data_IF_643915561875
#
_entry.id   IF_643915561875
#
_cell.length_a   1.000
_cell.length_b   1.000
_cell.length_c   1.000
_cell.angle_alpha   90.00
_cell.angle_beta   90.00
_cell.angle_gamma   90.00
#
_symmetry.space_group_name_H-M   'P 1'
#
loop_
_entity.id
_entity.type
_entity.pdbx_description
1 polymer ?
#
# COMPACT_ATOMS: atom_id res chain seq x y z
N UNK A 1 -44.06 -24.72 27.12
CA UNK A 1 -43.69 -25.50 25.88
C UNK A 1 -42.37 -25.83 25.99
N UNK A 2 -41.77 -27.01 26.69
CA UNK A 2 -40.53 -27.12 26.80
C UNK A 2 -40.08 -28.04 25.44
N UNK A 3 -39.29 -27.79 24.25
CA UNK A 3 -38.71 -28.65 23.16
C UNK A 3 -36.93 -28.94 23.91
N UNK A 4 -36.64 -30.39 23.16
CA UNK A 4 -35.35 -30.88 23.93
C UNK A 4 -34.58 -30.48 22.63
N UNK A 5 -33.46 -30.70 23.02
CA UNK A 5 -31.88 -30.97 22.36
C UNK A 5 -31.58 -31.82 21.84
N UNK A 6 -31.74 -32.19 21.00
CA UNK A 6 -30.57 -33.41 20.46
C UNK A 6 -29.65 -33.17 19.59
N UNK A 7 -28.58 -33.79 20.33
CA UNK A 7 -27.04 -33.78 20.16
C UNK A 7 -27.18 -35.03 19.22
N UNK A 8 -26.07 -35.10 18.06
CA UNK A 8 -25.32 -35.96 17.33
C UNK A 8 -24.13 -35.85 16.97
N UNK A 9 -23.53 -36.73 17.84
CA UNK A 9 -22.56 -37.14 17.62
C UNK A 9 -22.00 -37.93 16.40
N UNK A 10 -21.16 -37.98 15.62
CA UNK A 10 -21.19 -38.33 14.33
C UNK A 10 -18.68 -39.10 14.71
N UNK A 11 -18.64 -40.33 14.74
CA UNK A 11 -17.66 -40.60 14.79
C UNK A 11 -17.39 -41.30 13.54
N UNK A 12 -16.09 -40.97 13.15
CA UNK A 12 -14.91 -40.65 11.90
C UNK A 12 -13.90 -42.01 12.38
N UNK A 13 -14.39 -43.52 11.75
CA UNK A 13 -13.52 -44.60 11.83
C UNK A 13 -12.67 -44.37 10.71
N UNK A 14 -11.37 -44.41 11.33
CA UNK A 14 -9.87 -44.55 10.52
C UNK A 14 -10.13 -45.54 10.00
N UNK A 15 -9.91 -45.80 8.51
CA UNK A 15 -9.38 -47.57 8.14
C UNK A 15 -8.02 -47.14 7.42
N UNK A 16 -6.81 -47.96 8.17
CA UNK A 16 -5.35 -48.22 7.48
C UNK A 16 -5.61 -49.17 6.48
N UNK A 17 -4.89 -49.04 5.35
CA UNK A 17 -4.44 -49.99 4.27
C UNK A 17 -2.82 -50.15 4.61
N UNK A 18 -2.17 -51.06 5.02
CA UNK A 18 -1.00 -51.84 4.49
C UNK A 18 -0.92 -52.28 3.85
N UNK A 19 0.06 -52.58 2.62
CA UNK A 19 0.04 -53.11 1.50
C UNK A 19 1.53 -53.52 1.41
N UNK A 20 2.13 -54.67 2.11
CA UNK A 20 3.24 -55.23 2.00
C UNK A 20 3.23 -56.50 0.85
N UNK A 21 4.11 -56.56 -0.01
CA UNK A 21 4.40 -56.98 -1.59
C UNK A 21 5.55 -57.58 -2.05
N UNK A 22 6.59 -58.78 -1.12
CA UNK A 22 7.67 -58.97 -1.08
C UNK A 22 7.57 -59.74 -2.45
N UNK A 23 8.32 -60.25 -3.35
CA UNK A 23 9.13 -61.78 -4.10
C UNK A 23 9.51 -61.13 -5.42
N UNK A 24 10.61 -61.68 -6.12
CA UNK A 24 11.69 -62.63 -5.62
C UNK A 24 11.86 -63.17 -7.59
N UNK A 25 12.81 -62.70 -7.59
CA UNK A 25 14.21 -64.24 -8.29
C UNK A 25 14.02 -64.56 -9.67
N UNK A 26 15.41 -64.45 -10.17
CA UNK A 26 16.42 -65.23 -10.86
C UNK A 26 16.12 -65.53 -12.57
N UNK A 27 16.94 -65.35 -12.94
CA UNK A 27 18.24 -66.03 -13.88
C UNK A 27 18.44 -65.52 -15.42
N UNK A 28 20.01 -65.57 -15.31
CA UNK A 28 20.54 -65.36 -16.76
C UNK A 28 20.64 -65.99 -17.35
N UNK A 29 21.73 -66.92 -18.14
CA UNK A 29 22.40 -65.64 -18.80
C UNK A 29 22.72 -65.39 -20.67
N UNK A 30 22.78 -65.25 -21.29
CA UNK A 30 23.71 -65.22 -22.41
C UNK A 30 24.70 -63.96 -23.26
N UNK A 31 25.50 -64.24 -23.59
CA UNK A 31 26.52 -63.47 -24.30
C UNK A 31 26.65 -63.31 -25.77
N UNK A 32 26.39 -61.98 -26.85
CA UNK A 32 27.29 -61.80 -27.24
C UNK A 32 27.61 -60.48 -27.89
N UNK A 33 29.16 -60.78 -28.05
CA UNK A 33 29.78 -59.50 -28.92
C UNK A 33 29.50 -58.10 -29.49
N UNK A 34 29.95 -57.00 -29.51
CA UNK A 34 30.48 -56.23 -30.52
C UNK A 34 30.12 -54.76 -30.69
N UNK A 35 31.16 -54.37 -30.02
CA UNK A 35 32.28 -52.85 -31.34
C UNK A 35 31.34 -51.91 -31.20
N UNK A 36 32.25 -50.95 -31.00
CA UNK A 36 32.24 -49.53 -31.75
C UNK A 36 32.00 -48.59 -30.55
N UNK A 37 33.23 -47.67 -30.73
CA UNK A 37 32.97 -46.29 -29.45
C UNK A 37 32.19 -45.56 -29.76
N UNK A 38 32.09 -45.03 -28.69
CA UNK A 38 31.31 -43.33 -28.57
C UNK A 38 31.65 -42.42 -27.71
N UNK A 39 32.31 -41.81 -28.15
CA UNK A 39 33.36 -40.51 -26.95
C UNK A 39 32.13 -40.42 -26.28
N UNK A 40 32.88 -39.80 -24.95
CA UNK A 40 31.88 -39.74 -23.47
C UNK A 40 31.46 -37.99 -24.02
N UNK A 41 30.09 -38.41 -23.42
CA UNK A 41 29.46 -37.15 -23.62
C UNK A 41 29.78 -35.95 -22.79
N UNK A 42 30.20 -34.71 -23.54
CA UNK A 42 30.77 -33.46 -22.96
C UNK A 42 29.70 -32.97 -21.10
N UNK A 43 30.31 -32.83 -20.68
CA UNK A 43 29.74 -32.29 -19.52
C UNK A 43 29.02 -31.52 -19.33
N UNK A 44 27.55 -31.85 -19.46
CA UNK A 44 26.16 -30.69 -19.45
C UNK A 44 26.97 -30.00 -18.38
N UNK A 45 26.76 -28.34 -18.84
CA UNK A 45 27.09 -27.68 -17.41
C UNK A 45 25.70 -27.70 -16.57
N UNK A 46 26.46 -27.84 -15.42
CA UNK A 46 26.02 -27.99 -14.32
C UNK A 46 25.15 -27.25 -14.23
N UNK A 47 23.93 -27.28 -13.98
CA UNK A 47 23.22 -26.12 -13.20
C UNK A 47 23.55 -25.85 -11.60
N UNK A 48 24.37 -24.64 -12.03
CA UNK A 48 24.92 -24.23 -10.56
C UNK A 48 23.79 -24.07 -9.70
N UNK A 49 23.80 -24.83 -8.53
CA UNK A 49 23.05 -24.44 -7.38
C UNK A 49 22.70 -23.24 -7.23
N UNK A 50 21.45 -22.44 -7.27
CA UNK A 50 21.37 -21.45 -6.77
C UNK A 50 21.01 -21.07 -5.37
N UNK A 51 22.23 -21.22 -4.29
CA UNK A 51 22.50 -21.63 -3.00
C UNK A 51 21.75 -20.50 -2.16
N UNK A 52 21.82 -19.11 -2.58
CA UNK A 52 21.70 -17.61 -2.01
C UNK A 52 19.76 -17.46 -2.48
N UNK A 53 19.28 -16.85 -1.15
CA UNK A 53 18.20 -16.60 -1.53
C UNK A 53 17.51 -15.08 -0.84
N UNK A 54 16.59 -14.20 -1.23
CA UNK A 54 16.39 -13.48 -0.84
C UNK A 54 14.50 -13.26 -0.54
N UNK A 55 14.17 -13.40 0.67
CA UNK A 55 12.62 -13.59 0.94
C UNK A 55 12.47 -12.10 1.18
N UNK A 56 11.06 -11.86 0.07
CA UNK A 56 10.72 -9.88 0.13
C UNK A 56 9.18 -10.06 0.37
N UNK A 57 9.15 -9.58 1.89
CA UNK A 57 7.77 -9.28 2.11
C UNK A 57 7.15 -7.96 2.08
N UNK A 58 5.88 -8.25 1.24
CA UNK A 58 5.03 -7.03 0.86
C UNK A 58 3.32 -7.53 1.12
N UNK A 59 2.45 -6.49 0.89
CA UNK A 59 1.30 -6.89 0.63
C UNK A 59 0.78 -6.57 -0.73
N UNK A 60 2.05 -6.30 -1.66
CA UNK A 60 1.47 -5.93 -3.11
C UNK A 60 1.15 -7.40 -3.75
N UNK A 61 0.04 -7.77 -3.89
CA UNK A 61 -1.02 -9.39 -4.16
C UNK A 61 -1.55 -9.08 -5.51
N UNK A 62 -2.37 -8.04 -5.68
CA UNK A 62 -2.57 -7.89 -6.83
C UNK A 62 -2.97 -6.27 -7.69
N UNK A 63 -3.45 -6.00 -8.44
CA UNK A 63 -4.13 -4.71 -9.35
C UNK A 63 -2.08 -4.49 -10.26
N UNK A 64 -2.20 -2.85 -10.48
CA UNK A 64 -0.52 -2.77 -10.60
C UNK A 64 0.40 -2.71 -9.73
N UNK A 65 0.18 -2.81 -8.16
CA UNK A 65 0.90 -3.47 -7.23
C UNK A 65 2.09 -4.89 -7.23
N UNK A 66 0.82 -5.74 -7.41
CA UNK A 66 1.31 -7.43 -8.01
C UNK A 66 2.46 -7.38 -9.34
N UNK A 67 2.16 -6.40 -10.42
CA UNK A 67 2.63 -6.16 -11.61
C UNK A 67 4.11 -5.56 -11.51
N UNK A 68 4.42 -4.52 -10.28
CA UNK A 68 5.19 -3.63 -10.56
C UNK A 68 6.42 -4.50 -9.66
N UNK A 69 6.07 -5.06 -8.63
CA UNK A 69 6.54 -6.08 -7.86
C UNK A 69 7.39 -7.29 -8.32
N UNK A 70 6.49 -7.69 -9.07
CA UNK A 70 7.25 -8.82 -10.31
C UNK A 70 7.97 -8.37 -11.12
N UNK A 71 7.87 -6.93 -11.71
CA UNK A 71 9.10 -6.44 -12.56
C UNK A 71 10.36 -5.90 -12.00
N UNK A 72 10.67 -5.66 -10.56
CA UNK A 72 11.25 -5.33 -9.95
C UNK A 72 11.94 -7.01 -9.52
N UNK A 73 11.09 -8.03 -9.21
CA UNK A 73 11.74 -9.01 -9.14
C UNK A 73 12.59 -9.65 -10.64
N UNK A 74 11.83 -8.78 -11.62
CA UNK A 74 12.38 -9.47 -12.51
C UNK A 74 13.80 -8.78 -13.34
N UNK A 75 13.79 -7.58 -13.20
CA UNK A 75 14.77 -7.07 -13.09
C UNK A 75 16.14 -7.19 -12.28
N UNK A 76 15.68 -7.52 -10.52
CA UNK A 76 16.77 -8.28 -10.02
C UNK A 76 17.02 -9.16 -10.20
N UNK A 77 16.22 -10.51 -10.94
CA UNK A 77 16.83 -11.89 -11.44
C UNK A 77 17.66 -11.56 -12.46
N UNK A 78 18.13 -10.54 -13.33
CA UNK A 78 18.18 -10.28 -14.67
C UNK A 78 20.09 -9.57 -14.15
N UNK A 79 19.89 -8.86 -12.90
CA UNK A 79 20.84 -8.50 -12.70
C UNK A 79 21.77 -9.15 -11.58
N UNK A 80 21.27 -10.38 -10.85
CA UNK A 80 21.58 -11.08 -9.68
C UNK A 80 21.03 -12.33 -10.12
N UNK A 81 21.65 -13.03 -10.92
CA UNK A 81 20.81 -14.21 -11.60
C UNK A 81 21.60 -15.61 -10.31
N UNK A 82 22.48 -14.81 -9.47
CA UNK A 82 22.90 -16.18 -8.76
C UNK A 82 21.57 -16.43 -7.22
N UNK A 83 20.78 -15.29 -6.71
CA UNK A 83 20.21 -14.96 -6.11
C UNK A 83 18.96 -15.35 -6.33
N UNK A 84 17.93 -16.09 -5.74
CA UNK A 84 16.70 -16.46 -6.07
C UNK A 84 15.69 -15.61 -4.85
N UNK A 85 14.96 -15.19 -5.43
CA UNK A 85 13.79 -13.99 -4.74
C UNK A 85 12.63 -14.97 -4.59
N UNK A 86 12.12 -15.09 -3.51
CA UNK A 86 11.06 -15.34 -2.77
C UNK A 86 10.08 -14.42 -2.28
N UNK A 87 9.00 -14.30 -3.16
CA UNK A 87 7.87 -13.62 -2.87
C UNK A 87 7.08 -14.09 -1.53
N UNK A 88 7.08 -13.41 -0.95
CA UNK A 88 6.52 -13.48 0.57
C UNK A 88 5.11 -12.69 0.56
N UNK A 89 4.88 -12.10 -0.05
CA UNK A 89 3.47 -11.04 -0.01
C UNK A 89 2.09 -11.61 0.37
N UNK A 90 1.15 -10.86 1.36
CA UNK A 90 0.62 -11.53 1.98
C UNK A 90 -0.83 -10.54 1.69
N UNK A 91 -1.47 -11.55 1.22
CA UNK A 91 -2.84 -10.92 0.38
C UNK A 91 -4.19 -10.07 1.72
N UNK A 92 -4.72 -8.93 1.44
CA UNK A 92 -5.58 -8.55 2.07
C UNK A 92 -5.51 -7.35 3.03
N UNK A 93 -6.65 -6.67 2.84
CA UNK A 93 -6.57 -5.31 3.86
C UNK A 93 -6.03 -4.60 3.62
N UNK A 94 -5.21 -4.18 2.54
CA UNK A 94 -4.79 -3.12 1.53
C UNK A 94 -3.20 -3.31 3.05
N UNK A 95 -2.98 -4.08 3.55
CA UNK A 95 -1.49 -4.21 4.10
C UNK A 95 -1.61 -4.56 5.77
N UNK A 96 -2.97 -4.48 6.57
CA UNK A 96 -3.39 -5.05 7.35
C UNK A 96 -2.85 -6.08 7.77
N UNK A 97 -3.05 -6.96 6.82
CA UNK A 97 -2.96 -8.48 7.35
C UNK A 97 -1.87 -9.29 7.41
N UNK A 98 -1.14 -8.07 6.38
CA UNK A 98 0.51 -8.60 6.46
C UNK A 98 1.29 -7.98 7.69
N UNK A 99 1.04 -6.79 7.88
CA UNK A 99 1.67 -6.60 8.94
C UNK A 99 1.03 -7.30 10.64
N UNK A 100 -0.11 -7.67 10.62
CA UNK A 100 0.04 -8.58 11.61
C UNK A 100 0.85 -9.82 11.73
N UNK A 101 0.95 -10.83 10.01
CA UNK A 101 2.26 -11.77 10.18
C UNK A 101 2.89 -11.52 10.08
N UNK A 102 3.26 -9.70 9.39
CA UNK A 102 4.72 -9.70 9.91
C UNK A 102 5.35 -9.52 11.32
N UNK A 103 4.40 -8.83 12.42
CA UNK A 103 4.80 -8.73 13.92
C UNK A 103 5.22 -9.99 14.58
N UNK A 104 3.75 -10.74 14.03
CA UNK A 104 3.75 -12.67 14.86
C UNK A 104 5.30 -12.90 14.15
N UNK A 105 5.96 -12.79 12.56
CA UNK A 105 7.14 -13.43 12.08
C UNK A 105 8.43 -13.08 13.21
N UNK A 106 8.33 -11.37 13.49
CA UNK A 106 9.16 -10.96 13.99
C UNK A 106 9.43 -10.75 15.11
N UNK A 107 8.52 -11.32 16.37
CA UNK A 107 8.42 -11.82 17.44
C UNK A 107 8.66 -13.01 17.62
N UNK A 108 8.46 -14.25 16.67
CA UNK A 108 8.46 -15.57 16.62
C UNK A 108 10.20 -16.20 16.13
N UNK A 109 11.00 -14.69 16.10
CA UNK A 109 12.27 -14.45 15.36
C UNK A 109 12.74 -15.05 14.14
N UNK A 110 11.82 -15.20 12.97
CA UNK A 110 12.06 -15.68 11.56
C UNK A 110 11.49 -14.60 11.02
N UNK A 111 12.31 -13.49 10.65
CA UNK A 111 11.99 -12.62 9.94
C UNK A 111 12.46 -12.65 8.57
N UNK A 112 11.15 -12.10 7.77
CA UNK A 112 11.80 -11.82 6.10
C UNK A 112 13.56 -11.41 5.98
N UNK A 113 13.90 -11.04 4.75
CA UNK A 113 15.12 -10.49 4.40
C UNK A 113 14.85 -9.11 4.16
N UNK A 114 13.99 -8.94 3.50
CA UNK A 114 13.60 -7.14 3.45
C UNK A 114 11.95 -7.21 3.64
N UNK A 115 11.04 -6.25 4.19
CA UNK A 115 9.87 -6.27 4.01
C UNK A 115 9.52 -4.95 3.74
N UNK A 116 8.17 -4.28 2.92
CA UNK A 116 7.60 -3.32 2.58
C UNK A 116 7.62 -2.53 4.38
N UNK A 117 7.50 -1.89 4.59
CA UNK A 117 7.05 -0.29 5.25
C UNK A 117 6.61 0.95 5.07
N UNK A 118 5.69 1.66 5.08
CA UNK A 118 5.37 3.15 4.94
C UNK A 118 6.64 3.67 5.57
N UNK A 119 7.08 4.68 5.25
CA UNK A 119 8.10 5.88 5.66
C UNK A 119 6.93 6.69 6.72
N UNK A 120 7.80 6.99 7.45
CA UNK A 120 7.39 8.18 8.56
C UNK A 120 7.28 7.59 9.97
N UNK A 121 6.01 7.63 10.52
CA UNK A 121 5.91 7.17 12.55
C UNK A 121 5.93 5.89 11.99
N UNK A 122 4.69 4.70 11.09
CA UNK A 122 5.31 3.07 11.45
C UNK A 122 6.36 3.06 11.42
N UNK A 123 7.41 3.62 10.73
CA UNK A 123 8.61 2.85 10.58
C UNK A 123 9.58 3.32 11.71
N UNK A 124 9.64 4.81 12.10
CA UNK A 124 10.35 5.69 13.16
C UNK A 124 10.06 5.42 14.69
N UNK A 125 8.40 4.94 15.02
CA UNK A 125 8.29 4.47 15.99
C UNK A 125 8.14 3.21 16.29
N UNK A 126 7.34 2.51 15.01
CA UNK A 126 7.04 1.25 15.43
C UNK A 126 9.03 0.28 15.38
N UNK A 127 9.36 0.38 14.59
CA UNK A 127 10.32 -1.06 13.94
C UNK A 127 11.82 -0.50 14.09
N UNK A 128 12.08 0.92 14.22
CA UNK A 128 13.57 1.57 14.90
C UNK A 128 13.16 1.60 15.88
N UNK A 129 11.98 2.33 16.62
CA UNK A 129 11.88 2.54 17.90
C UNK A 129 12.18 1.08 18.90
N UNK A 130 11.64 -0.17 18.35
CA UNK A 130 11.43 -1.25 18.76
C UNK A 130 13.26 -2.10 18.75
N UNK A 131 13.93 -1.16 17.89
CA UNK A 131 15.43 -1.95 17.47
C UNK A 131 15.26 -3.08 16.86
N UNK A 132 14.15 -2.84 15.58
CA UNK A 132 13.74 -4.56 15.12
C UNK A 132 14.92 -4.21 13.50
N UNK A 133 15.20 -3.18 13.00
CA UNK A 133 15.58 -2.82 11.81
C UNK A 133 17.80 -2.46 11.67
N UNK A 134 18.12 -2.89 11.00
CA UNK A 134 19.18 -2.24 10.45
C UNK A 134 19.24 -0.59 10.27
N UNK A 135 20.39 -0.10 10.57
CA UNK A 135 20.92 1.10 9.92
C UNK A 135 21.46 0.62 8.18
N UNK A 136 21.43 1.46 7.95
CA UNK A 136 21.25 1.37 6.04
C UNK A 136 22.02 2.87 5.61
N UNK A 137 23.06 3.55 6.30
CA UNK A 137 23.98 4.93 6.04
C UNK A 137 25.10 4.25 5.04
N UNK A 138 25.47 2.96 5.38
CA UNK A 138 26.65 2.78 4.82
C UNK A 138 26.10 2.47 3.33
N UNK A 139 24.71 2.18 2.54
CA UNK A 139 24.46 1.73 1.38
C UNK A 139 23.69 2.90 1.01
N UNK A 140 22.83 4.07 1.55
CA UNK A 140 22.93 5.11 1.42
C UNK A 140 23.53 5.92 0.87
N UNK A 141 24.88 6.24 1.36
CA UNK A 141 26.55 6.75 1.10
C UNK A 141 27.10 6.18 0.00
N UNK A 142 26.60 4.56 -0.33
CA UNK A 142 27.83 3.79 -1.14
C UNK A 142 26.91 3.92 -2.61
N UNK A 143 25.56 3.89 -2.50
CA UNK A 143 24.36 4.21 -3.92
C UNK A 143 24.56 6.33 -3.79
N UNK A 144 24.99 7.10 -3.10
CA UNK A 144 24.73 8.33 -3.60
C UNK A 144 23.19 8.66 -2.96
N UNK A 145 22.18 8.16 -2.26
CA UNK A 145 21.05 8.32 -1.95
C UNK A 145 20.88 9.64 -0.95
N UNK A 146 21.38 9.59 -0.85
CA UNK A 146 21.31 11.60 0.35
C UNK A 146 20.69 12.19 -0.74
N UNK A 147 21.88 12.51 -1.89
CA UNK A 147 21.60 13.59 -3.15
C UNK A 147 20.53 13.32 -3.92
N UNK A 148 20.19 11.78 -4.00
CA UNK A 148 19.22 11.67 -5.52
C UNK A 148 17.81 10.90 -4.67
N UNK A 149 17.39 11.02 -3.36
CA UNK A 149 16.13 11.35 -2.78
C UNK A 149 15.67 12.47 -1.97
N UNK A 150 14.05 13.04 -2.07
CA UNK A 150 13.80 14.65 -1.77
C UNK A 150 14.31 14.23 -0.46
N UNK A 151 14.18 15.43 0.48
CA UNK A 151 15.21 15.69 1.62
C UNK A 151 13.86 15.10 2.34
N UNK A 152 12.90 15.38 1.98
CA UNK A 152 11.47 14.92 3.14
C UNK A 152 10.88 13.69 2.86
N UNK A 153 11.92 12.65 2.10
CA UNK A 153 11.30 11.27 1.83
C UNK A 153 12.64 11.08 2.60
N UNK A 154 13.89 11.61 2.75
CA UNK A 154 15.34 11.24 3.80
C UNK A 154 14.89 11.49 4.91
N UNK A 155 13.69 12.41 5.40
CA UNK A 155 13.40 12.74 6.66
C UNK A 155 12.06 11.63 7.13
N UNK A 156 11.62 10.87 6.21
CA UNK A 156 10.59 10.46 6.65
C UNK A 156 11.34 8.58 7.04
N UNK A 157 12.15 8.57 6.41
CA UNK A 157 13.23 7.15 6.08
C UNK A 157 14.32 6.86 7.53
N UNK A 158 14.72 7.89 7.93
CA UNK A 158 15.50 8.57 9.08
C UNK A 158 15.00 8.98 10.21
N UNK A 159 15.90 8.34 11.58
CA UNK A 159 16.02 8.73 12.96
C UNK A 159 16.97 8.27 13.28
N UNK A 160 16.88 9.99 14.19
CA UNK A 160 18.56 9.95 14.55
C UNK A 160 19.66 10.44 13.85
N UNK A 161 19.53 10.51 12.80
CA UNK A 161 20.79 11.22 11.40
C UNK A 161 20.78 9.76 10.77
N UNK A 162 20.10 8.59 10.94
CA UNK A 162 20.40 7.43 10.51
C UNK A 162 19.07 6.97 9.43
N UNK A 163 19.42 6.37 8.18
CA UNK A 163 18.23 5.80 7.67
C UNK A 163 18.14 4.54 7.88
N UNK A 164 16.77 3.42 7.43
CA UNK A 164 16.37 2.62 7.99
C UNK A 164 15.52 2.13 7.03
N UNK A 165 15.42 2.33 6.11
CA UNK A 165 14.69 2.04 4.89
C UNK A 165 14.85 2.59 3.54
N UNK A 166 14.55 2.08 2.57
CA UNK A 166 15.15 2.54 0.90
C UNK A 166 13.51 2.88 0.79
N UNK A 167 13.49 4.42 0.13
CA UNK A 167 11.28 4.18 -0.38
C UNK A 167 11.67 4.33 -2.02
N UNK A 168 10.53 3.37 -2.42
CA UNK A 168 10.42 2.98 -4.06
C UNK A 168 9.76 3.89 -4.79
N UNK A 169 8.64 5.04 -4.15
CA UNK A 169 7.54 5.77 -4.84
C UNK A 169 7.65 6.56 -3.84
N UNK A 170 6.83 7.61 -4.49
CA UNK A 170 5.68 8.86 -3.76
C UNK A 170 4.01 8.30 -4.20
N UNK A 171 3.40 8.30 -3.27
CA UNK A 171 2.07 8.34 -3.82
C UNK A 171 1.35 9.75 -3.23
N UNK A 172 1.01 10.37 -4.03
CA UNK A 172 0.01 11.07 -3.90
C UNK A 172 -1.46 10.84 -3.11
N UNK A 173 -1.53 11.06 -1.89
CA UNK A 173 -3.33 10.38 -1.11
C UNK A 173 -4.35 11.57 -1.39
N UNK A 174 -4.14 12.61 -1.45
CA UNK A 174 -5.74 13.43 -1.52
C UNK A 174 -5.67 13.74 -2.82
N UNK A 175 -5.97 12.70 -3.82
CA UNK A 175 -6.82 13.20 -5.23
C UNK A 175 -8.15 12.39 -5.41
N UNK A 176 -9.00 12.96 -5.90
CA UNK A 176 -10.47 12.48 -5.91
C UNK A 176 -10.47 11.99 -7.56
N UNK A 177 -10.22 10.76 -8.30
CA UNK A 177 -10.78 10.51 -9.81
C UNK A 177 -12.21 10.55 -9.87
N UNK A 178 -12.36 10.66 -11.25
CA UNK A 178 -13.80 10.69 -11.14
C UNK A 178 -14.04 10.18 -13.28
N UNK A 179 -15.17 9.94 -13.14
CA UNK A 179 -15.85 9.07 -14.52
C UNK A 179 -15.64 10.18 -15.67
N UNK A 180 -14.96 10.36 -16.35
CA UNK A 180 -14.99 11.78 -17.22
C UNK A 180 -16.40 11.71 -18.18
N UNK A 181 -16.54 10.34 -18.93
CA UNK A 181 -18.12 10.67 -19.37
C UNK A 181 -19.50 11.29 -18.20
N UNK A 182 -18.95 10.62 -17.15
CA UNK A 182 -20.51 10.94 -16.52
C UNK A 182 -20.41 12.53 -16.30
N UNK A 183 -19.05 13.71 -16.12
CA UNK A 183 -18.98 14.75 -16.19
C UNK A 183 -19.19 15.38 -17.35
N UNK A 184 -19.11 14.89 -18.51
CA UNK A 184 -18.53 15.63 -19.71
C UNK A 184 -20.38 15.08 -19.83
N UNK A 185 -21.36 14.06 -19.86
CA UNK A 185 -22.61 14.17 -20.13
C UNK A 185 -23.65 15.00 -19.46
N UNK A 186 -23.30 15.39 -18.35
CA UNK A 186 -23.74 16.35 -17.42
C UNK A 186 -23.57 17.44 -17.35
N UNK A 187 -22.51 17.97 -18.13
CA UNK A 187 -21.95 19.56 -18.08
C UNK A 187 -21.47 19.72 -17.14
N UNK A 188 -20.83 18.68 -16.02
CA UNK A 188 -19.72 18.91 -14.62
C UNK A 188 -18.76 19.57 -14.78
N UNK A 189 -17.79 19.95 -13.92
CA UNK A 189 -16.93 20.35 -13.67
C UNK A 189 -16.02 20.16 -12.46
N UNK A 190 -15.17 19.34 -12.67
CA UNK A 190 -14.31 18.85 -11.29
C UNK A 190 -14.32 19.86 -10.31
N UNK A 191 -14.90 19.66 -8.83
CA UNK A 191 -14.57 20.27 -7.71
C UNK A 191 -13.84 20.67 -7.21
N UNK A 192 -13.32 21.96 -7.53
CA UNK A 192 -12.04 22.45 -6.40
C UNK A 192 -12.51 22.86 -4.54
N UNK A 193 -13.69 23.11 -4.51
CA UNK A 193 -13.92 23.49 -3.09
C UNK A 193 -15.39 22.35 -2.42
N UNK A 194 -15.45 22.29 -1.21
CA UNK A 194 -16.10 21.45 -0.56
C UNK A 194 -17.85 22.22 -1.34
N UNK A 195 -17.96 23.01 -0.91
CA UNK A 195 -19.10 23.73 -1.98
C UNK A 195 -19.74 23.51 -3.32
N UNK A 196 -18.50 23.54 -3.98
CA UNK A 196 -18.75 23.13 -5.47
C UNK A 196 -18.73 21.30 -5.22
N UNK A 197 -18.48 20.47 -4.61
CA UNK A 197 -18.17 19.22 -4.51
C UNK A 197 -19.86 18.79 -3.88
N UNK A 198 -20.24 19.41 -3.40
CA UNK A 198 -21.90 18.86 -2.48
C UNK A 198 -22.63 19.47 -3.71
N UNK A 199 -22.22 20.79 -4.47
CA UNK A 199 -22.89 21.08 -5.84
C UNK A 199 -22.98 19.98 -6.46
N UNK A 200 -22.20 19.72 -6.90
CA UNK A 200 -21.82 18.64 -8.11
C UNK A 200 -22.84 17.13 -7.66
N UNK A 201 -22.54 16.69 -6.56
CA UNK A 201 -22.97 15.43 -5.54
C UNK A 201 -24.82 15.46 -5.89
N UNK A 202 -24.94 16.96 -5.59
CA UNK A 202 -26.63 16.95 -5.32
C UNK A 202 -27.10 17.28 -6.62
N UNK A 203 -26.37 17.35 -7.80
CA UNK A 203 -26.77 17.11 -9.34
C UNK A 203 -27.00 15.85 -9.81
N UNK A 204 -25.72 15.22 -9.41
CA UNK A 204 -25.74 13.76 -10.10
C UNK A 204 -27.09 13.32 -9.06
N UNK A 205 -26.85 12.76 -7.61
CA UNK A 205 -28.18 12.11 -6.90
C UNK A 205 -29.27 12.82 -7.32
N UNK A 206 -29.51 13.74 -7.62
CA UNK A 206 -30.61 14.14 -8.46
C UNK A 206 -31.23 13.35 -9.42
N UNK A 207 -30.22 13.10 -10.66
CA UNK A 207 -30.28 12.15 -11.69
C UNK A 207 -29.66 10.63 -11.32
N UNK A 208 -30.13 10.25 -10.08
CA UNK A 208 -30.07 8.73 -9.61
C UNK A 208 -28.63 8.28 -10.02
N UNK A 209 -27.60 8.90 -9.96
CA UNK A 209 -25.97 8.58 -10.12
C UNK A 209 -25.55 8.61 -8.76
N UNK A 210 -24.96 7.79 -8.57
CA UNK A 210 -23.99 7.86 -7.52
C UNK A 210 -22.74 9.05 -7.43
N UNK A 211 -22.73 9.96 -6.54
CA UNK A 211 -22.20 10.86 -6.29
C UNK A 211 -20.01 10.54 -5.90
N UNK A 212 -20.16 9.55 -4.98
CA UNK A 212 -19.25 9.41 -4.38
C UNK A 212 -19.12 7.77 -3.97
N UNK A 213 -17.68 6.82 -5.20
CA UNK A 213 -17.21 5.06 -4.74
C UNK A 213 -16.62 5.21 -3.41
N UNK A 214 -17.53 4.93 -2.41
CA UNK A 214 -16.38 4.46 -0.97
C UNK A 214 -16.37 3.28 -0.95
N UNK A 215 -15.57 2.37 -0.40
CA UNK A 215 -15.02 0.96 0.11
C UNK A 215 -14.87 0.83 1.08
N UNK A 216 -14.94 0.85 2.51
CA UNK A 216 -14.43 0.48 3.85
C UNK A 216 -15.07 -0.36 4.30
N UNK A 217 -15.26 -1.05 3.61
CA UNK A 217 -14.84 -3.02 4.35
C UNK A 217 -13.71 -2.57 5.26
N UNK A 218 -12.42 -2.04 4.64
CA UNK A 218 -11.29 -1.63 5.67
C UNK A 218 -11.20 -0.10 5.85
N UNK A 219 -11.14 -0.01 7.12
CA UNK A 219 -11.57 1.39 8.30
C UNK A 219 -10.66 2.59 7.15
N UNK A 220 -9.46 2.02 6.84
CA UNK A 220 -8.71 3.14 6.36
C UNK A 220 -9.15 3.85 5.48
N UNK A 221 -10.17 3.11 4.19
CA UNK A 221 -10.18 4.00 3.33
C UNK A 221 -11.30 5.43 3.77
N UNK A 222 -11.85 5.42 4.84
CA UNK A 222 -12.66 5.48 5.23
C UNK A 222 -11.93 6.99 6.32
N UNK A 223 -10.94 6.60 6.64
CA UNK A 223 -9.97 7.54 7.54
C UNK A 223 -9.41 8.21 6.61
N UNK A 224 -9.02 7.50 5.46
CA UNK A 224 -8.28 8.51 4.32
C UNK A 224 -9.33 9.56 4.05
N UNK A 225 -10.46 9.83 3.57
CA UNK A 225 -11.74 10.38 3.22
C UNK A 225 -11.44 11.67 4.40
N UNK A 226 -11.64 10.97 5.42
CA UNK A 226 -11.56 11.82 6.93
C UNK A 226 -10.32 12.90 6.60
N UNK A 227 -9.28 12.37 6.64
CA UNK A 227 -7.75 13.12 6.66
C UNK A 227 -7.58 13.70 5.42
N UNK A 228 -8.34 13.49 4.66
CA UNK A 228 -8.18 14.55 3.28
C UNK A 228 -9.30 15.82 3.66
N UNK A 229 -10.37 15.33 4.24
CA UNK A 229 -11.39 16.72 4.04
C UNK A 229 -10.54 17.32 5.68
N UNK A 230 -10.03 17.23 6.74
CA UNK A 230 -9.22 17.80 7.95
C UNK A 230 -8.27 18.81 7.18
N UNK A 231 -7.23 17.88 6.21
CA UNK A 231 -6.63 18.83 5.69
C UNK A 231 -6.89 20.28 4.47
N UNK A 232 -8.21 19.78 3.83
CA UNK A 232 -8.83 20.91 3.18
C UNK A 232 -9.43 21.87 4.47
N UNK A 233 -9.55 21.49 5.58
CA UNK A 233 -10.50 22.48 6.45
C UNK A 233 -9.32 23.20 7.33
N UNK A 234 -7.95 22.50 7.80
CA UNK A 234 -7.38 22.99 8.09
C UNK A 234 -5.93 23.89 6.98
N UNK A 235 -5.76 23.36 6.52
CA UNK A 235 -4.25 23.55 5.77
C UNK A 235 -3.30 22.34 5.79
N UNK A 236 -2.52 22.72 4.71
CA UNK A 236 -1.84 21.27 5.11
C UNK A 236 -0.79 22.03 6.47
N UNK A 237 -0.33 22.88 6.72
CA UNK A 237 0.83 23.52 8.06
C UNK A 237 -0.18 23.14 9.06
N UNK A 238 -1.00 24.01 9.49
CA UNK A 238 -2.37 22.93 10.48
C UNK A 238 -2.49 21.92 10.93
N UNK A 239 -2.75 21.30 9.56
CA UNK A 239 -2.40 19.57 9.68
C UNK A 239 -1.46 18.92 10.09
N UNK A 240 -0.17 19.28 9.80
CA UNK A 240 1.33 19.09 10.48
C UNK A 240 0.68 18.71 12.07
N UNK A 241 0.31 20.39 12.33
CA UNK A 241 0.57 20.06 13.92
C UNK A 241 -0.28 19.60 15.15
N UNK A 242 -1.42 18.72 14.14
CA UNK A 242 -2.78 17.75 14.82
C UNK A 242 -1.31 16.68 15.66
N UNK A 243 -0.07 16.28 14.73
CA UNK A 243 0.59 15.01 14.93
C UNK A 243 1.50 15.70 15.74
N UNK A 244 1.96 16.85 15.73
CA UNK A 244 2.56 17.56 17.07
C UNK A 244 1.99 18.05 18.69
N UNK A 245 0.81 17.79 19.10
CA UNK A 245 -0.83 18.58 18.95
C UNK A 245 -0.32 19.88 19.61
N UNK A 246 0.38 20.58 18.31
CA UNK A 246 0.00 22.29 18.52
C UNK A 246 -1.42 22.92 18.17
N UNK A 247 -2.06 21.83 17.13
CA UNK A 247 -3.29 22.00 16.81
C UNK A 247 -3.73 20.98 17.76
N UNK A 248 -5.17 21.15 18.34
CA UNK A 248 -5.63 19.92 19.37
C UNK A 248 -6.89 19.32 18.53
N UNK A 249 -7.38 18.12 18.87
CA UNK A 249 -8.23 17.62 18.27
C UNK A 249 -9.43 17.99 18.52
N UNK A 250 -9.65 19.07 19.88
CA UNK A 250 -10.95 19.79 19.75
C UNK A 250 -11.10 20.98 18.69
N UNK A 251 -9.91 20.99 18.50
CA UNK A 251 -10.12 22.66 17.40
C UNK A 251 -11.64 22.21 16.38
N UNK A 252 -12.06 23.74 16.24
CA UNK A 252 -13.38 23.81 15.60
C UNK A 252 -13.50 23.12 13.98
N UNK A 253 -12.27 23.12 13.40
CA UNK A 253 -12.20 23.00 11.83
C UNK A 253 -12.14 21.58 12.09
N UNK A 254 -11.66 20.88 13.13
CA UNK A 254 -11.49 19.26 13.19
C UNK A 254 -13.29 18.86 13.85
N UNK A 255 -14.28 19.47 14.02
CA UNK A 255 -15.49 19.33 14.60
C UNK A 255 -16.14 19.54 12.38
N UNK A 256 -15.69 20.67 12.07
CA UNK A 256 -16.02 21.61 11.16
C UNK A 256 -16.27 20.03 9.97
N UNK A 257 -14.70 19.61 9.55
CA UNK A 257 -14.37 18.12 9.00
C UNK A 257 -15.24 17.18 9.34
N UNK A 258 -15.35 16.59 10.25
CA UNK A 258 -16.86 15.53 10.89
C UNK A 258 -17.85 15.94 10.53
N UNK A 259 -18.33 16.96 10.45
CA UNK A 259 -19.81 17.87 9.51
C UNK A 259 -19.89 17.71 8.22
N UNK A 260 -18.75 17.64 7.26
CA UNK A 260 -18.63 17.91 6.30
C UNK A 260 -18.35 15.97 5.81
N UNK A 261 -17.42 15.41 6.57
CA UNK A 261 -18.06 13.84 6.30
C UNK A 261 -18.66 13.11 6.51
N UNK A 262 -19.27 13.49 7.38
CA UNK A 262 -21.04 13.22 7.71
C UNK A 262 -21.70 13.15 6.34
N UNK A 263 -22.23 14.37 5.87
CA UNK A 263 -22.40 14.66 4.91
C UNK A 263 -22.00 14.22 3.48
N UNK A 264 -20.72 14.05 3.09
CA UNK A 264 -20.19 13.50 2.03
C UNK A 264 -20.28 11.80 2.13
N UNK A 265 -20.69 11.42 3.12
CA UNK A 265 -21.38 9.75 3.29
C UNK A 265 -23.16 9.91 3.35
N UNK A 266 -23.66 10.73 2.90
CA UNK A 266 -25.02 10.41 2.59
C UNK A 266 -24.80 10.48 0.74
N UNK A 267 -23.66 10.74 0.38
CA UNK A 267 -23.71 10.45 -1.49
C UNK A 267 -22.83 9.56 -1.73
N UNK A 268 -22.37 8.07 -0.91
CA UNK A 268 -22.00 7.14 -1.03
C UNK A 268 -22.74 6.25 -1.41
N UNK A 269 -22.25 4.96 -2.07
CA UNK A 269 -22.64 3.58 -2.52
C UNK A 269 -23.40 2.91 -0.79
N UNK A 270 -24.53 2.68 -1.34
CA UNK A 270 -25.33 2.18 0.07
C UNK A 270 -24.16 0.14 0.72
N UNK A 271 -23.52 -0.05 -0.62
CA UNK A 271 -22.77 -1.05 -0.23
C UNK A 271 -21.43 -1.04 0.33
N UNK A 272 -20.93 0.10 0.69
CA UNK A 272 -19.96 0.66 0.99
C UNK A 272 -18.91 0.25 1.82
N UNK A 273 -20.12 -0.15 2.95
CA UNK A 273 -18.90 -1.54 4.27
C UNK A 273 -18.84 -2.63 3.63
N UNK A 274 -19.23 -3.07 2.90
CA UNK A 274 -19.22 -4.44 2.08
C UNK A 274 -17.70 -4.29 0.83
N UNK A 275 -17.74 -3.23 0.26
CA UNK A 275 -16.49 -3.39 -0.86
C UNK A 275 -15.11 -2.85 0.05
N UNK A 276 -13.97 -3.26 -0.90
CA UNK A 276 -12.62 -2.50 -0.77
C UNK A 276 -12.74 -1.48 -1.77
N UNK A 277 -11.40 -1.27 -1.60
CA UNK A 277 -11.11 -0.03 -2.37
C UNK A 277 -11.20 -0.36 -3.91
N UNK A 278 -10.88 -1.54 -4.56
CA UNK A 278 -10.93 -1.92 -5.89
C UNK A 278 -11.91 -2.16 -6.01
N UNK A 279 -13.10 -2.48 -5.25
CA UNK A 279 -15.10 -2.32 -5.46
C UNK A 279 -15.30 -1.19 -6.00
N UNK A 280 -14.63 -0.41 -5.05
CA UNK A 280 -15.35 0.98 -5.19
C UNK A 280 -14.66 1.60 -6.37
N UNK A 281 -13.51 1.74 -6.50
CA UNK A 281 -12.65 2.33 -7.45
C UNK A 281 -13.29 1.95 -9.17
N UNK A 282 -13.62 0.01 -9.10
CA UNK A 282 -14.33 -0.09 -9.98
C UNK A 282 -15.60 0.65 -10.32
N UNK A 283 -16.42 0.53 -9.34
CA UNK A 283 -18.07 1.50 -9.72
C UNK A 283 -17.65 2.55 -10.94
N UNK A 284 -16.45 3.46 -10.46
CA UNK A 284 -16.04 4.57 -10.89
C UNK A 284 -15.53 4.34 -12.27
N UNK A 285 -14.69 3.39 -12.66
CA UNK A 285 -14.87 2.90 -13.76
C UNK A 285 -15.97 2.11 -15.01
N UNK A 286 -16.69 1.74 -13.99
CA UNK A 286 -17.85 1.19 -15.08
C UNK A 286 -19.39 2.24 -15.16
N UNK A 287 -19.14 4.01 -14.45
CA UNK A 287 -20.30 4.50 -14.71
C UNK A 287 -21.09 4.14 -13.99
N UNK A 288 -20.83 3.50 -12.80
CA UNK A 288 -21.93 3.32 -11.42
C UNK A 288 -21.76 4.50 -10.73
N UNK A 289 -20.44 4.93 -9.92
CA UNK A 289 -20.88 5.94 -9.50
C UNK A 289 -19.63 7.13 -10.25
N UNK A 290 -19.72 8.67 -10.08
CA UNK A 290 -19.23 9.66 -10.41
C UNK A 290 -17.65 9.88 -9.94
N UNK A 291 -17.67 9.48 -8.75
CA UNK A 291 -16.13 9.92 -8.34
C UNK A 291 -15.70 8.81 -7.04
N UNK A 292 -14.22 9.12 -6.69
CA UNK A 292 -13.83 8.19 -5.40
C UNK A 292 -12.56 9.21 -5.06
N UNK A 293 -12.43 9.46 -3.65
CA UNK A 293 -11.03 9.44 -3.39
C UNK A 293 -10.50 8.61 -2.76
N UNK A 294 -9.11 8.50 -3.40
CA UNK A 294 -8.39 7.82 -2.89
C UNK A 294 -7.16 7.98 -3.59
N UNK A 295 -5.68 7.19 -3.26
CA UNK A 295 -4.63 7.61 -3.64
C UNK A 295 -4.01 6.54 -4.83
N UNK A 296 -2.92 7.61 -5.33
CA UNK A 296 -2.77 7.19 -6.73
C UNK A 296 -2.57 5.75 -7.42
N UNK A 297 -2.57 4.68 -6.22
CA UNK A 297 -2.74 3.60 -6.44
C UNK A 297 -4.01 2.43 -7.05
N UNK A 298 -4.68 3.64 -6.95
CA UNK A 298 -6.21 3.66 -7.97
C UNK A 298 -6.02 4.03 -9.31
N UNK A 299 -5.24 4.71 -10.01
CA UNK A 299 -4.66 5.28 -11.06
C UNK A 299 -4.07 4.06 -11.65
N UNK A 300 -3.26 3.11 -10.85
CA UNK A 300 -2.81 2.27 -11.16
C UNK A 300 -3.49 1.29 -11.43
N UNK A 301 -4.47 0.81 -10.53
CA UNK A 301 -5.60 0.30 -10.79
C UNK A 301 -6.35 0.63 -12.44
N UNK A 302 -6.69 1.16 -12.19
CA UNK A 302 -7.70 2.51 -13.84
C UNK A 302 -6.62 1.79 -15.03
N UNK A 303 -5.69 2.15 -14.93
CA UNK A 303 -4.88 1.87 -15.91
C UNK A 303 -3.73 0.54 -16.39
N UNK A 304 -3.41 0.13 -15.17
CA UNK A 304 -2.76 -1.52 -15.46
C UNK A 304 -3.79 -2.48 -15.41
N UNK A 305 -4.76 -2.46 -14.62
CA UNK A 305 -5.64 -3.47 -14.43
C UNK A 305 -7.18 -3.60 -15.99
N UNK A 306 -7.54 -2.30 -15.68
CA UNK A 306 -8.74 -1.92 -16.53
C UNK A 306 -8.81 -1.74 -17.81
N UNK A 307 -7.27 -1.19 -18.21
CA UNK A 307 -6.93 -0.65 -19.03
C UNK A 307 -7.48 0.50 -19.54
N UNK A 308 -7.99 1.56 -18.83
CA UNK A 308 -8.47 2.49 -18.91
C UNK A 308 -6.95 3.79 -19.11
N UNK A 309 -7.73 4.31 -20.01
CA UNK A 309 -7.08 5.49 -20.09
C UNK A 309 -6.84 7.06 -19.49
N UNK A 310 -6.15 7.55 -19.02
CA UNK A 310 -6.23 8.64 -18.29
C UNK A 310 -6.40 10.21 -19.01
N UNK A 311 -7.20 10.82 -18.73
CA UNK A 311 -7.68 11.74 -19.73
C UNK A 311 -9.08 11.58 -20.70
N UNK A 312 -9.00 10.31 -20.98
CA UNK A 312 -10.01 10.18 -21.66
C UNK A 312 -11.30 9.17 -20.92
N UNK A 313 -10.98 8.29 -20.08
CA UNK A 313 -11.91 7.46 -19.54
C UNK A 313 -12.18 7.98 -18.01
N UNK A 314 -11.28 8.29 -17.68
CA UNK A 314 -11.30 8.77 -16.07
C UNK A 314 -10.49 10.24 -15.68
N UNK A 315 -10.35 11.22 -15.15
CA UNK A 315 -9.89 12.55 -14.48
C UNK A 315 -9.56 12.69 -13.22
N UNK A 316 -8.53 13.49 -12.52
CA UNK A 316 -8.48 13.33 -11.45
C UNK A 316 -8.52 14.97 -10.99
N UNK A 317 -8.18 15.33 -9.66
CA UNK A 317 -8.05 16.81 -9.08
C UNK A 317 -8.16 16.29 -7.73
N UNK A 318 -7.53 17.47 -7.20
CA UNK A 318 -7.09 17.04 -5.51
C UNK A 318 -8.43 17.35 -4.96
N UNK A 319 -8.34 16.18 -3.64
CA UNK A 319 -9.32 16.15 -3.06
C UNK A 319 -10.01 17.98 -2.83
N UNK A 320 -11.15 18.16 -2.38
CA UNK A 320 -11.52 19.64 -2.47
C UNK A 320 -11.04 20.30 -0.97
N UNK A 321 -10.70 21.86 -1.50
CA UNK A 321 -10.20 22.34 -0.53
C UNK A 321 -8.44 22.36 -0.10
N UNK A 322 -7.94 21.40 -0.71
CA UNK A 322 -6.36 21.08 -0.64
C UNK A 322 -4.92 21.45 -2.01
N UNK A 323 -5.60 22.22 -3.32
CA UNK A 323 -5.05 22.19 -4.27
C UNK A 323 -3.75 22.72 -3.93
N UNK A 324 -3.46 23.51 -2.84
CA UNK A 324 -1.79 23.84 -2.65
C UNK A 324 -1.20 22.46 -1.76
N UNK A 325 -1.49 21.64 -1.65
CA UNK A 325 -0.97 20.43 -1.26
C UNK A 325 -0.76 19.56 -1.12
N UNK A 326 0.35 18.88 -0.85
CA UNK A 326 0.09 16.72 -1.65
C UNK A 326 0.02 16.26 -0.09
N UNK A 327 -0.57 15.17 -0.25
CA UNK A 327 -0.39 14.22 1.15
C UNK A 327 0.31 13.27 0.69
N UNK A 328 1.85 12.95 1.34
CA UNK A 328 2.70 12.35 0.60
C UNK A 328 2.46 10.89 1.51
N UNK A 329 2.89 9.62 0.69
CA UNK A 329 2.53 8.34 0.95
C UNK A 329 4.05 7.50 0.84
N UNK A 330 4.55 7.10 0.92
CA UNK A 330 5.80 6.30 0.37
C UNK A 330 5.89 5.29 1.15
N UNK A 331 6.11 4.13 -0.12
CA UNK A 331 6.34 2.79 0.29
C UNK A 331 7.97 2.50 0.46
N UNK A 332 8.40 1.66 1.74
CA UNK A 332 9.62 1.95 1.20
C UNK A 332 9.91 0.40 1.47
N UNK A 333 10.94 -0.63 1.61
CA UNK A 333 11.64 -1.48 2.28
C UNK A 333 13.07 -1.27 3.09
N UNK A 334 12.92 -1.95 4.41
CA UNK A 334 13.80 -2.10 5.64
C UNK A 334 14.24 -3.42 5.44
N UNK A 335 15.40 -3.78 6.20
CA UNK A 335 16.02 -4.99 6.07
C UNK A 335 15.94 -4.93 7.97
N UNK A 336 14.96 -6.18 8.97
CA UNK A 336 15.35 -6.41 9.52
C UNK A 336 16.28 -7.26 10.32
N UNK A 337 16.60 -6.69 11.73
CA UNK A 337 17.83 -7.77 12.23
C UNK A 337 17.28 -8.90 12.37
N UNK A 338 18.44 -9.57 12.18
CA UNK A 338 18.21 -11.16 12.37
C UNK A 338 17.54 -11.66 10.85
N UNK A 339 17.85 -11.11 9.66
CA UNK A 339 17.72 -11.21 8.30
C UNK A 339 18.09 -12.57 8.26
N UNK A 340 17.59 -13.39 7.21
CA UNK A 340 18.53 -14.84 6.83
C UNK A 340 19.86 -14.55 5.76
N UNK A 341 19.53 -13.78 4.86
CA UNK A 341 20.49 -13.14 4.23
C UNK A 341 20.45 -11.60 3.89
N UNK A 342 21.02 -10.77 5.06
CA UNK A 342 21.10 -9.54 5.12
C UNK A 342 22.01 -9.05 3.54
N UNK A 343 23.15 -9.69 2.63
CA UNK A 343 23.62 -9.63 1.86
C UNK A 343 22.50 -9.15 0.47
N UNK A 344 22.00 -10.57 0.49
CA UNK A 344 21.11 -10.61 -0.59
C UNK A 344 19.89 -9.61 -0.73
N UNK A 345 19.42 -8.70 0.80
CA UNK A 345 18.26 -8.43 0.67
C UNK A 345 19.39 -6.80 0.29
N UNK A 346 20.33 -6.34 0.74
CA UNK A 346 20.85 -5.19 0.47
C UNK A 346 20.93 -4.94 -1.22
N UNK A 347 21.46 -6.19 -1.81
CA UNK A 347 21.36 -5.97 -3.63
C UNK A 347 20.38 -5.86 -3.77
N UNK A 348 19.07 -6.71 -3.39
CA UNK A 348 17.94 -6.41 -3.77
C UNK A 348 17.08 -4.83 -3.88
N UNK A 349 17.63 -4.31 -2.39
CA UNK A 349 16.97 -2.77 -2.10
C UNK A 349 18.17 -2.10 -3.37
N UNK A 350 19.16 -2.33 -3.23
CA UNK A 350 19.98 -1.13 -4.45
C UNK A 350 18.89 -1.25 -5.82
N UNK A 351 18.42 -2.39 -6.13
CA UNK A 351 17.89 -2.40 -7.63
C UNK A 351 16.27 -1.52 -7.46
N UNK A 352 15.76 -1.76 -6.10
CA UNK A 352 14.38 -1.08 -5.39
C UNK A 352 15.05 -0.04 -5.80
N UNK A 353 15.92 1.10 -4.87
CA UNK A 353 16.21 2.36 -4.91
C UNK A 353 17.22 3.22 -5.97
N UNK A 354 16.94 2.09 -7.18
CA UNK A 354 18.05 2.54 -8.70
C UNK A 354 16.93 3.15 -9.41
N UNK A 355 17.40 4.01 -10.32
CA UNK A 355 16.26 4.88 -11.32
C UNK A 355 15.88 3.60 -11.94
N UNK A 356 15.98 2.48 -12.70
CA UNK A 356 15.90 1.44 -13.42
C UNK A 356 14.74 0.98 -12.65
N UNK A 357 15.17 0.55 -11.11
CA UNK A 357 13.85 -0.24 -10.68
C UNK A 357 12.51 0.57 -10.71
N UNK A 358 12.70 2.25 -10.19
CA UNK A 358 11.78 2.69 -9.89
C UNK A 358 10.84 2.92 -10.94
N UNK A 359 11.52 3.24 -12.43
CA UNK A 359 10.88 3.41 -13.85
C UNK A 359 10.36 2.37 -14.24
N UNK A 360 10.50 0.80 -13.93
CA UNK A 360 9.87 0.00 -14.10
C UNK A 360 8.49 -0.36 -13.18
N UNK A 361 8.76 -0.20 -11.61
CA UNK A 361 7.83 -0.42 -10.61
C UNK A 361 6.51 0.87 -10.85
N UNK A 362 6.90 2.30 -10.89
CA UNK A 362 5.99 3.22 -10.54
C UNK A 362 5.23 3.46 -11.53
N UNK A 363 5.23 3.48 -13.10
CA UNK A 363 4.37 3.76 -13.91
C UNK A 363 3.23 2.39 -13.82
N UNK A 364 3.53 1.22 -13.25
CA UNK A 364 2.44 -0.17 -13.56
C UNK A 364 1.68 0.44 -12.01
N UNK A 365 2.39 0.42 -10.73
CA UNK A 365 1.76 1.22 -9.75
C UNK A 365 1.40 1.72 -9.59
N UNK A 366 0.97 3.11 -10.20
CA UNK A 366 0.06 4.60 -10.36
C UNK A 366 0.85 5.76 -9.97
N UNK A 367 2.40 5.71 -9.06
CA UNK A 367 2.80 6.46 -7.93
C UNK A 367 4.31 7.05 -8.87
N UNK A 368 4.73 8.07 -8.67
CA UNK A 368 5.83 8.82 -9.38
C UNK A 368 7.25 8.11 -8.48
N UNK A 369 8.08 8.26 -9.12
CA UNK A 369 9.18 8.14 -8.26
C UNK A 369 9.97 8.63 -7.24
N UNK A 370 10.52 8.06 -6.05
CA UNK A 370 11.40 8.78 -5.52
C UNK A 370 12.07 9.35 -5.08
N UNK A 371 12.75 8.89 -6.68
CA UNK A 371 14.35 9.51 -7.39
C UNK A 371 14.30 10.76 -8.04
N UNK A 372 14.68 11.66 -7.54
CA UNK A 372 14.42 13.19 -8.16
C UNK A 372 15.36 13.60 -9.81
N UNK A 373 16.11 12.18 -9.94
CA UNK A 373 16.91 12.45 -11.37
C UNK A 373 16.70 10.96 -12.10
N UNK A 374 15.21 10.67 -11.62
CA UNK A 374 14.48 9.54 -12.69
C UNK A 374 13.52 10.34 -14.20
N UNK A 375 13.23 10.03 -15.03
CA UNK A 375 12.75 10.46 -16.44
C UNK A 375 11.48 10.93 -16.37
N UNK A 376 11.13 12.24 -16.15
CA UNK A 376 9.53 12.43 -16.39
C UNK A 376 8.94 11.63 -17.50
N UNK A 377 9.60 12.00 -18.41
CA UNK A 377 9.32 11.46 -19.78
C UNK A 377 8.39 9.91 -20.10
N UNK A 378 8.67 8.86 -19.01
CA UNK A 378 8.70 7.70 -18.57
C UNK A 378 6.96 7.48 -18.24
N UNK A 379 6.84 8.57 -17.84
CA UNK A 379 5.44 8.64 -16.81
C UNK A 379 4.25 9.03 -17.85
N UNK A 380 3.03 9.03 -17.35
CA UNK A 380 1.53 9.35 -17.98
C UNK A 380 1.61 10.69 -17.93
N UNK A 381 0.45 11.27 -18.26
CA UNK A 381 -0.05 12.32 -18.24
C UNK A 381 -0.07 12.70 -16.56
N UNK A 382 -0.97 11.78 -15.77
CA UNK A 382 -1.06 12.09 -14.24
C UNK A 382 0.14 12.21 -13.64
N UNK A 383 1.43 11.42 -13.80
CA UNK A 383 2.32 11.27 -13.24
C UNK A 383 3.35 12.25 -13.63
N UNK A 384 3.48 12.26 -15.02
CA UNK A 384 3.66 13.51 -15.23
C UNK A 384 3.15 15.41 -14.57
N UNK A 385 2.57 15.35 -13.75
CA UNK A 385 1.62 16.42 -13.30
C UNK A 385 2.06 16.01 -11.79
N UNK A 386 1.68 15.46 -11.51
CA UNK A 386 1.83 14.57 -9.90
C UNK A 386 3.86 14.65 -9.58
N UNK A 387 4.42 14.60 -10.61
CA UNK A 387 5.77 14.67 -10.34
C UNK A 387 6.08 16.18 -10.39
N UNK A 388 5.24 17.18 -10.98
CA UNK A 388 5.67 18.61 -10.82
C UNK A 388 4.90 19.29 -9.65
N UNK A 389 3.94 18.81 -9.49
CA UNK A 389 2.83 19.00 -8.15
C UNK A 389 3.88 18.76 -6.90
N UNK A 390 4.52 17.78 -6.73
CA UNK A 390 5.23 17.25 -5.63
C UNK A 390 6.33 18.27 -5.00
N UNK A 391 7.23 19.10 -6.03
CA UNK A 391 7.80 19.96 -5.94
C UNK A 391 7.45 21.24 -5.82
N UNK A 392 6.41 21.48 -5.85
CA UNK A 392 6.00 22.95 -5.14
C UNK A 392 4.93 23.08 -4.29
N UNK A 393 3.64 21.89 -4.20
CA UNK A 393 2.93 21.64 -3.10
C UNK A 393 3.66 21.47 -1.25
N UNK A 394 2.80 22.44 -0.79
CA UNK A 394 3.18 21.88 0.60
C UNK A 394 3.02 20.54 0.83
N UNK A 395 4.10 19.77 1.53
CA UNK A 395 3.79 18.28 1.93
C UNK A 395 3.31 18.20 3.68
N UNK A 396 2.68 16.88 3.33
CA UNK A 396 1.59 16.63 4.51
C UNK A 396 1.81 15.31 4.51
N UNK A 397 2.02 14.23 5.67
CA UNK A 397 1.81 12.70 5.91
C UNK A 397 0.76 12.53 6.36
N UNK A 398 -0.32 10.81 5.84
CA UNK A 398 -0.97 11.01 5.84
C UNK A 398 -1.23 9.64 7.18
N UNK A 399 -2.46 9.80 7.84
CA UNK A 399 -2.50 9.32 8.75
C UNK A 399 -3.15 7.67 8.44
N UNK A 400 -3.58 7.59 7.43
CA UNK A 400 -4.02 5.93 7.21
C UNK A 400 -3.45 5.48 7.03
N UNK A 401 -1.99 6.10 6.53
CA UNK A 401 -0.72 5.55 5.78
C UNK A 401 0.38 5.19 6.86
N UNK A 402 0.45 6.01 8.05
CA UNK A 402 0.71 5.22 9.52
C UNK A 402 2.60 6.30 9.04
N UNK A 403 2.58 7.26 8.39
CA UNK A 403 3.31 8.30 8.11
C UNK A 403 3.52 9.93 9.17
N UNK A 404 2.30 10.34 9.65
CA UNK A 404 1.87 11.11 10.47
C UNK A 404 1.89 10.95 11.83
N UNK A 405 1.37 9.88 12.31
CA UNK A 405 1.07 9.38 14.11
C UNK A 405 1.48 8.19 14.16
N UNK A 406 1.80 7.54 15.57
CA UNK A 406 2.66 6.42 16.03
C UNK A 406 0.83 5.42 15.42
N UNK A 407 1.55 4.24 14.84
CA UNK A 407 0.63 2.90 14.73
C UNK A 407 -0.70 3.08 15.92
N UNK A 408 -0.34 2.99 17.19
CA UNK A 408 -1.36 2.82 18.49
C UNK A 408 -2.29 4.13 18.50
N UNK A 409 -2.02 5.40 17.83
CA UNK A 409 -2.89 6.64 17.09
C UNK A 409 -4.12 6.23 16.32
N UNK A 410 -3.19 5.62 14.56
CA UNK A 410 -3.77 5.21 13.86
C UNK A 410 -5.08 4.54 14.34
N UNK A 411 -4.70 3.15 14.75
CA UNK A 411 -5.64 2.06 15.21
C UNK A 411 -6.69 2.32 15.58
N UNK A 412 -6.68 3.40 16.45
CA UNK A 412 -7.64 4.20 16.98
C UNK A 412 -8.63 4.97 16.57
N UNK A 413 -8.03 5.63 15.74
CA UNK A 413 -8.55 6.88 14.75
C UNK A 413 -9.28 6.04 13.61
N UNK A 414 -8.65 5.08 13.42
CA UNK A 414 -9.58 3.89 12.41
C UNK A 414 -10.98 3.65 12.63
N UNK A 415 -10.33 2.94 14.19
CA UNK A 415 -11.96 2.60 15.42
C UNK A 415 -12.83 3.66 15.57
N UNK A 416 -12.92 4.90 15.81
CA UNK A 416 -13.31 6.07 15.68
C UNK A 416 -13.80 6.70 14.45
N UNK A 417 -13.44 6.10 13.29
CA UNK A 417 -13.84 6.42 11.65
C UNK A 417 -14.84 5.71 11.54
N UNK A 418 -14.41 4.39 11.84
CA UNK A 418 -15.28 2.93 11.45
C UNK A 418 -16.79 3.28 12.31
N UNK A 419 -16.93 3.55 13.81
CA UNK A 419 -18.10 4.06 14.68
C UNK A 419 -18.53 4.97 14.09
N UNK A 420 -17.68 5.65 13.62
CA UNK A 420 -18.26 7.45 12.97
C UNK A 420 -19.30 7.13 11.77
N UNK A 421 -18.36 6.39 10.79
CA UNK A 421 -19.41 5.89 9.48
C UNK A 421 -20.46 4.97 10.03
N UNK A 422 -20.75 4.81 10.86
CA UNK A 422 -22.46 3.55 11.34
C UNK A 422 -23.03 4.91 12.07
N UNK A 423 -22.98 5.90 13.38
CA UNK A 423 -24.19 6.86 13.82
C UNK A 423 -23.90 8.06 14.03
N UNK A 424 -22.53 8.46 12.99
CA UNK A 424 -22.59 9.96 12.91
C UNK A 424 -22.28 10.95 14.01
N UNK A 425 -21.79 10.36 14.95
CA UNK A 425 -21.85 11.19 16.31
C UNK A 425 -20.43 12.23 16.09
N UNK A 426 -20.55 13.20 15.88
CA UNK A 426 -19.58 14.18 15.60
C UNK A 426 -18.85 14.84 16.95
N UNK A 427 -19.43 14.65 17.82
CA UNK A 427 -18.85 14.93 19.17
C UNK A 427 -18.38 13.83 20.24
N UNK A 428 -19.22 12.50 20.01
CA UNK A 428 -18.57 11.44 20.41
C UNK A 428 -17.10 11.40 19.83
N UNK A 429 -17.15 11.10 18.03
CA UNK A 429 -15.75 10.95 17.35
C UNK A 429 -14.54 11.76 17.96
N UNK A 430 -14.72 12.95 17.95
CA UNK A 430 -14.01 14.32 18.26
C UNK A 430 -13.25 13.66 19.67
N UNK A 431 -14.12 13.90 21.25
CA UNK A 431 -13.82 13.29 22.21
C UNK A 431 -13.05 11.87 22.17
N UNK A 432 -12.90 11.32 21.55
CA UNK A 432 -12.56 9.90 21.23
C UNK A 432 -10.90 10.08 20.55
N UNK A 433 -11.06 10.77 19.51
CA UNK A 433 -9.77 11.45 19.11
C UNK A 433 -8.83 11.88 19.93
N UNK A 434 -9.55 13.04 20.56
CA UNK A 434 -8.70 13.48 22.37
C UNK A 434 -8.55 13.03 22.36
N UNK A 435 -9.09 11.83 23.24
CA UNK A 435 -8.91 10.91 23.92
C UNK A 435 -7.73 9.38 23.48
N UNK A 436 -7.54 9.65 22.33
CA UNK A 436 -6.69 8.94 21.35
C UNK A 436 -5.16 9.43 21.44
N UNK A 437 -5.41 10.61 21.23
CA UNK A 437 -3.87 11.93 21.36
C UNK A 437 -3.57 11.47 22.49
N UNK A 438 -4.13 11.69 23.67
CA UNK A 438 -3.20 11.62 24.94
C UNK A 438 -3.03 10.94 25.33
N UNK A 439 -3.57 9.37 25.09
CA UNK A 439 -3.43 8.03 24.97
C UNK A 439 -2.11 7.65 24.29
N UNK A 440 -1.64 8.40 23.43
CA UNK A 440 -0.43 7.74 22.02
C UNK A 440 0.27 8.82 21.99
N UNK A 441 0.53 9.52 23.30
CA UNK A 441 1.40 10.37 23.54
C UNK A 441 1.56 12.37 23.07
N UNK A 442 0.96 12.22 21.52
CA UNK A 442 0.99 13.35 21.27
C UNK A 442 0.78 14.70 21.73
N UNK A 443 1.27 15.72 21.82
CA UNK A 443 0.96 17.07 22.03
C UNK A 443 1.96 16.81 23.79
N UNK A 444 2.77 15.67 24.16
CA UNK A 444 3.23 15.91 25.28
C UNK A 444 4.87 16.32 25.21
#
# INVERSE_FOLDING_TARGET
>A
VKRKLGMILSTLSVAGMVLTGCGGNNNGPAASKGSEGSAPPSPSKAEQSVDQKVEIFSWWTGAGEEAGLLGLIGLFSDKQSDIKVINAAVAGGAGTNAKAVLASRMQGGDPPDAFQVHGGAELNTGWVAADKVIDLNDLFAEEGWNDKFPKELIDLVSKDGKAYSVPVNIHRGNVIFYNKKIFDDNGLQAPKTFDEFFTVADALKAKGITPLALGDKEPWTATMLLENIMMGELGADDYKKLWTGEVKFDDARVTSSFEKFKKMLTYVNEDHAARNWQDASQLVAEGKAAMTNMGDWAKGYFTTDLKLVANQDFGWIETPNTGDSFMVITDTFAIPKGAKDEQAAREFLKVLGSVEGQDVFNPLKGSIPARIDADKSKYDSYGQETIDDFKVSKLAPSLAHGSAAPEGFATQANQVVNIFVTNGDVEQAQKALVSAAQSSGIGK
#
